data_IF_740456114137
#
_entry.id   IF_740456114137
#
_cell.length_a   1.000
_cell.length_b   1.000
_cell.length_c   1.000
_cell.angle_alpha   90.00
_cell.angle_beta   90.00
_cell.angle_gamma   90.00
#
_symmetry.space_group_name_H-M   'P 1'
#
loop_
_entity.id
_entity.type
_entity.pdbx_description
1 polymer ?
#
# COMPACT_ATOMS: atom_id res chain seq x y z
N UNK A 1 -34.76 -21.93 28.81
CA UNK A 1 -36.00 -21.70 27.92
C UNK A 1 -36.98 -20.32 28.92
N UNK A 2 -37.28 -19.85 27.80
CA UNK A 2 -38.63 -18.88 27.98
C UNK A 2 -38.45 -17.54 29.25
N UNK A 3 -38.86 -16.79 28.39
CA UNK A 3 -39.02 -15.07 28.86
C UNK A 3 -38.23 -14.37 29.04
N UNK A 4 -38.43 -13.47 28.45
CA UNK A 4 -39.01 -12.47 27.90
C UNK A 4 -39.28 -11.95 26.71
N UNK A 5 -40.49 -12.18 25.12
CA UNK A 5 -40.68 -11.52 24.57
C UNK A 5 -41.31 -10.08 25.07
N UNK A 6 -41.05 -9.30 23.64
CA UNK A 6 -41.40 -7.63 23.43
C UNK A 6 -41.24 -6.85 24.19
N UNK A 7 -41.24 -5.55 23.58
CA UNK A 7 -42.00 -5.58 22.66
C UNK A 7 -41.56 -3.38 22.26
N UNK A 8 -41.30 -2.79 21.68
CA UNK A 8 -41.59 -1.23 21.46
C UNK A 8 -40.97 -0.68 20.00
N UNK A 9 -41.93 -1.21 18.96
CA UNK A 9 -41.81 0.00 17.42
C UNK A 9 -41.85 1.62 17.81
N UNK A 10 -40.80 2.01 17.10
CA UNK A 10 -41.34 3.28 16.89
C UNK A 10 -40.43 4.56 16.54
N UNK A 11 -40.51 4.03 14.82
CA UNK A 11 -41.23 4.96 13.70
C UNK A 11 -40.81 6.22 14.06
N UNK A 12 -39.61 6.84 13.18
CA UNK A 12 -39.56 8.43 13.37
C UNK A 12 -38.82 8.58 11.98
N UNK A 13 -39.65 8.21 10.85
CA UNK A 13 -39.51 9.06 9.61
C UNK A 13 -39.70 10.54 9.48
N UNK A 14 -38.62 11.17 9.89
CA UNK A 14 -39.28 12.93 9.49
C UNK A 14 -38.19 13.20 8.66
N UNK A 15 -38.77 13.17 7.00
CA UNK A 15 -38.85 14.01 6.17
C UNK A 15 -37.76 14.61 5.67
N UNK A 16 -37.20 14.41 4.68
CA UNK A 16 -36.77 15.50 3.50
C UNK A 16 -36.33 17.14 3.97
N UNK A 17 -35.00 17.10 4.00
CA UNK A 17 -34.39 18.38 3.53
C UNK A 17 -33.58 18.51 2.29
N UNK A 18 -34.19 18.89 1.29
CA UNK A 18 -33.70 19.45 -0.27
C UNK A 18 -33.03 20.78 0.20
N UNK A 19 -31.76 20.52 -0.13
CA UNK A 19 -30.69 21.79 -0.85
C UNK A 19 -30.01 21.39 -2.18
N UNK A 20 -30.27 21.61 -2.93
CA UNK A 20 -29.58 21.88 -4.01
C UNK A 20 -28.25 22.80 -3.74
N UNK A 21 -27.00 22.30 -4.25
CA UNK A 21 -25.80 23.32 -4.28
C UNK A 21 -24.97 22.56 -5.97
N UNK A 22 -25.42 22.49 -6.68
CA UNK A 22 -24.56 22.91 -7.94
C UNK A 22 -23.84 24.11 -7.46
N UNK A 23 -22.30 23.75 -7.34
CA UNK A 23 -21.21 24.41 -7.43
C UNK A 23 -20.64 24.05 -8.87
N UNK A 24 -20.87 25.48 -9.54
CA UNK A 24 -20.12 25.90 -11.31
C UNK A 24 -18.88 25.03 -11.22
N UNK A 25 -19.05 24.26 -12.54
CA UNK A 25 -17.88 23.58 -12.94
C UNK A 25 -16.74 24.60 -13.27
N UNK A 26 -15.40 24.45 -12.69
CA UNK A 26 -14.11 24.81 -12.68
C UNK A 26 -13.53 23.70 -13.35
N UNK A 27 -13.96 23.56 -14.60
CA UNK A 27 -13.39 23.14 -15.79
C UNK A 27 -11.82 23.69 -15.70
N UNK A 28 -10.93 23.32 -15.07
CA UNK A 28 -9.55 24.10 -15.07
C UNK A 28 -8.21 23.27 -13.95
N UNK A 29 -8.77 22.29 -13.82
CA UNK A 29 -7.46 21.49 -12.53
C UNK A 29 -7.30 20.14 -12.52
N UNK A 30 -7.87 19.48 -13.72
CA UNK A 30 -8.33 17.96 -13.84
C UNK A 30 -6.38 17.59 -13.70
N UNK A 31 -5.90 18.10 -14.67
CA UNK A 31 -4.28 17.85 -15.46
C UNK A 31 -3.61 18.04 -14.22
N UNK A 32 -3.41 18.86 -12.92
CA UNK A 32 -2.85 18.57 -11.88
C UNK A 32 -3.36 17.58 -10.66
N UNK A 33 -4.09 17.07 -11.12
CA UNK A 33 -4.46 16.05 -9.38
C UNK A 33 -4.47 14.69 -10.59
N UNK A 34 -4.75 14.44 -11.90
CA UNK A 34 -4.70 13.49 -12.83
C UNK A 34 -2.95 12.92 -12.17
N UNK A 35 -1.56 13.79 -12.51
CA UNK A 35 -0.40 13.54 -12.23
C UNK A 35 -0.09 13.42 -11.03
N UNK A 36 -0.82 13.68 -9.60
CA UNK A 36 -0.57 13.23 -8.65
C UNK A 36 -1.27 12.22 -8.11
N UNK A 37 -2.35 11.44 -8.92
CA UNK A 37 -2.85 10.46 -8.76
C UNK A 37 -2.44 9.21 -9.30
N UNK A 38 -1.34 9.26 -10.81
CA UNK A 38 -0.48 8.40 -11.02
C UNK A 38 0.49 7.94 -10.43
N UNK A 39 1.50 9.36 -9.82
CA UNK A 39 2.54 9.23 -8.67
C UNK A 39 2.22 8.39 -7.78
N UNK A 40 1.34 8.82 -7.12
CA UNK A 40 0.63 8.03 -6.14
C UNK A 40 0.43 6.48 -5.94
N UNK A 41 -0.26 6.28 -7.47
CA UNK A 41 -0.18 4.55 -7.69
C UNK A 41 0.91 3.94 -7.98
N UNK A 42 1.67 4.74 -9.09
CA UNK A 42 2.98 3.98 -8.78
C UNK A 42 4.12 4.03 -7.82
N UNK A 43 3.77 4.93 -6.37
CA UNK A 43 4.21 4.77 -5.37
C UNK A 43 3.49 3.24 -4.16
N UNK A 44 2.42 3.21 -4.42
CA UNK A 44 1.72 2.16 -3.77
C UNK A 44 1.93 1.12 -4.61
N UNK A 45 2.28 0.97 -5.95
CA UNK A 45 2.72 -0.34 -6.74
C UNK A 45 3.89 -0.90 -6.41
N UNK A 46 5.07 -0.03 -6.20
CA UNK A 46 6.59 -0.30 -6.02
C UNK A 46 6.41 -0.37 -4.34
N UNK A 47 5.70 -0.02 -3.45
CA UNK A 47 5.37 -0.55 -2.21
C UNK A 47 4.78 -1.75 -2.28
N UNK A 48 4.32 -2.29 -2.70
CA UNK A 48 3.59 -3.63 -3.23
C UNK A 48 4.78 -4.45 -4.01
N UNK A 49 5.60 -4.31 -4.52
CA UNK A 49 6.34 -5.17 -5.49
C UNK A 49 7.68 -5.33 -4.65
N UNK A 50 7.97 -4.18 -3.53
CA UNK A 50 8.87 -4.10 -3.04
C UNK A 50 8.33 -5.03 -1.69
N UNK A 51 7.11 -5.63 -1.32
CA UNK A 51 6.66 -6.28 -0.38
C UNK A 51 6.27 -7.64 -0.35
N UNK A 52 6.64 -7.80 -1.44
CA UNK A 52 6.53 -9.09 -2.23
C UNK A 52 8.10 -9.68 -2.94
N UNK A 53 8.87 -8.82 -2.80
CA UNK A 53 10.53 -9.25 -3.64
C UNK A 53 10.85 -10.22 -2.65
N UNK A 54 10.98 -10.18 -1.09
CA UNK A 54 11.72 -11.70 -0.34
C UNK A 54 10.86 -12.59 -0.83
N UNK A 55 9.33 -12.62 -0.84
CA UNK A 55 8.60 -13.59 -1.09
C UNK A 55 8.93 -14.50 -2.53
N UNK A 56 9.10 -13.76 -3.78
CA UNK A 56 9.53 -14.15 -5.07
C UNK A 56 11.09 -13.94 -5.58
N UNK A 57 12.22 -14.05 -3.97
CA UNK A 57 13.58 -13.81 -4.75
C UNK A 57 13.94 -15.09 -4.92
N UNK A 58 13.32 -16.28 -5.17
CA UNK A 58 13.57 -17.90 -5.58
C UNK A 58 12.96 -17.40 -7.02
N UNK A 59 12.28 -16.99 -7.53
CA UNK A 59 11.22 -17.23 -8.68
C UNK A 59 12.01 -16.19 -9.52
N UNK A 60 12.47 -15.00 -8.95
CA UNK A 60 13.32 -14.03 -9.87
C UNK A 60 14.78 -14.60 -10.40
N UNK A 61 14.98 -15.47 -10.12
CA UNK A 61 16.51 -15.97 -10.69
C UNK A 61 17.31 -14.65 -10.23
N UNK A 62 17.39 -14.33 -9.35
CA UNK A 62 18.60 -13.06 -8.77
C UNK A 62 19.77 -13.51 -8.81
N UNK A 63 21.04 -12.91 -9.63
CA UNK A 63 22.51 -13.11 -9.72
C UNK A 63 23.11 -12.57 -8.44
N UNK A 64 23.76 -14.00 -7.90
CA UNK A 64 24.57 -13.81 -6.70
C UNK A 64 25.09 -12.32 -6.23
N UNK A 65 25.65 -11.73 -7.03
CA UNK A 65 25.77 -10.31 -6.63
C UNK A 65 24.64 -9.44 -6.09
N UNK A 66 23.16 -9.34 -7.01
CA UNK A 66 21.77 -9.13 -6.57
C UNK A 66 21.64 -9.79 -5.62
N UNK A 67 21.73 -10.94 -4.84
CA UNK A 67 21.66 -11.21 -3.13
C UNK A 67 22.41 -10.54 -2.27
N UNK A 68 23.92 -10.43 -2.74
CA UNK A 68 24.80 -10.27 -1.92
C UNK A 68 24.07 -8.49 -1.40
N UNK A 69 24.00 -7.88 -2.93
CA UNK A 69 22.89 -6.50 -2.44
C UNK A 69 22.19 -6.11 -1.69
N UNK A 70 21.04 -7.26 -1.81
CA UNK A 70 19.64 -7.11 -0.98
C UNK A 70 19.99 -7.52 0.48
N UNK A 71 21.03 -8.23 0.71
CA UNK A 71 21.55 -8.45 2.32
C UNK A 71 22.39 -7.54 2.93
N UNK A 72 22.88 -6.55 1.62
CA UNK A 72 23.62 -5.06 2.17
C UNK A 72 22.57 -3.97 2.39
N UNK A 73 21.71 -3.71 1.97
CA UNK A 73 20.58 -3.21 1.84
C UNK A 73 19.95 -3.48 3.29
N UNK A 74 19.49 -5.11 3.34
CA UNK A 74 18.80 -5.29 4.61
C UNK A 74 19.21 -4.68 5.73
N UNK A 75 21.20 -5.21 5.88
CA UNK A 75 21.79 -4.64 7.33
C UNK A 75 22.07 -3.54 7.72
N UNK A 76 21.68 -2.17 6.46
CA UNK A 76 21.71 -1.14 6.82
C UNK A 76 20.07 -0.91 7.10
N UNK A 77 19.34 -0.87 6.92
CA UNK A 77 18.43 -0.38 7.05
C UNK A 77 17.97 -1.19 8.45
N UNK A 78 18.22 -2.39 8.87
CA UNK A 78 17.96 -2.67 10.30
C UNK A 78 18.70 -2.26 11.16
N UNK A 79 19.48 -2.12 11.12
CA UNK A 79 20.54 -1.07 11.97
C UNK A 79 20.03 0.48 12.17
N UNK A 80 19.57 1.31 11.21
CA UNK A 80 19.14 2.29 11.19
C UNK A 80 17.34 2.25 12.22
N UNK A 81 16.86 1.17 11.59
CA UNK A 81 15.43 0.95 12.43
C UNK A 81 15.72 0.42 13.64
N UNK A 82 16.57 -0.32 14.16
CA UNK A 82 16.90 -0.52 15.68
C UNK A 82 17.50 0.42 16.48
N UNK A 83 18.22 1.46 15.37
CA UNK A 83 18.71 2.83 16.44
C UNK A 83 17.40 3.45 16.73
N UNK A 84 16.70 4.04 15.85
CA UNK A 84 15.05 4.68 15.93
C UNK A 84 14.52 4.15 16.81
N UNK A 85 13.90 2.54 17.01
CA UNK A 85 13.68 1.53 17.65
C UNK A 85 13.77 2.13 19.21
N UNK A 86 15.12 1.92 19.33
CA UNK A 86 15.64 2.52 21.06
C UNK A 86 15.33 3.59 21.43
N UNK A 87 15.38 4.60 20.47
CA UNK A 87 14.88 5.94 20.83
C UNK A 87 13.55 6.30 21.81
N UNK A 88 13.58 6.86 22.79
CA UNK A 88 12.87 7.06 23.82
C UNK A 88 11.35 8.03 23.16
N UNK A 89 9.89 7.72 23.26
CA UNK A 89 9.05 8.25 22.02
C UNK A 89 8.78 7.54 20.72
N UNK A 90 9.10 6.41 20.51
CA UNK A 90 8.78 5.42 19.11
C UNK A 90 8.40 6.11 17.98
N UNK A 91 8.90 6.38 17.56
CA UNK A 91 9.02 7.51 16.07
C UNK A 91 8.18 6.39 15.08
N UNK A 92 6.71 5.43 15.54
CA UNK A 92 6.64 4.89 14.26
C UNK A 92 6.48 5.18 12.90
N UNK A 93 6.23 6.73 12.65
CA UNK A 93 6.55 7.03 11.13
C UNK A 93 7.66 7.00 10.66
N UNK A 94 8.91 7.50 11.60
CA UNK A 94 9.96 6.86 11.48
C UNK A 94 10.22 5.57 10.89
N UNK A 95 10.16 4.47 11.80
CA UNK A 95 10.26 3.29 11.23
C UNK A 95 9.59 3.06 9.67
N UNK A 96 8.63 3.68 9.85
CA UNK A 96 7.38 3.11 8.02
C UNK A 96 8.53 3.82 7.47
N UNK A 97 8.51 5.08 7.34
CA UNK A 97 9.82 5.70 6.28
C UNK A 97 10.70 4.80 6.05
N UNK A 98 11.20 4.47 7.05
CA UNK A 98 12.77 3.67 6.66
C UNK A 98 12.45 2.14 6.25
N UNK A 99 11.45 1.65 6.60
CA UNK A 99 10.97 0.60 5.54
C UNK A 99 10.49 0.41 4.18
N UNK A 100 10.18 2.04 3.56
CA UNK A 100 9.95 2.33 2.76
C UNK A 100 11.06 2.55 1.31
N UNK A 101 11.98 3.05 2.81
CA UNK A 101 13.05 3.48 1.82
C UNK A 101 13.87 2.23 1.36
N UNK A 102 13.96 1.38 2.55
CA UNK A 102 14.68 -0.23 2.16
C UNK A 102 14.32 -0.80 0.94
N UNK A 103 12.78 -1.06 1.09
CA UNK A 103 11.91 -1.18 -0.15
C UNK A 103 12.37 -0.49 -1.90
N UNK A 104 12.35 0.51 -1.47
CA UNK A 104 13.00 1.16 -2.77
C UNK A 104 14.01 0.94 -3.16
N UNK A 105 15.13 0.79 -1.83
CA UNK A 105 16.29 0.58 -2.28
C UNK A 105 16.51 -0.86 -3.13
N UNK A 106 15.61 -1.84 -2.30
CA UNK A 106 15.56 -3.02 -3.14
C UNK A 106 15.42 -3.36 -4.32
N UNK A 107 14.40 -2.68 -4.85
CA UNK A 107 14.09 -2.90 -5.79
C UNK A 107 14.56 -2.17 -7.24
N UNK A 108 15.22 -1.19 -6.88
CA UNK A 108 16.50 -0.35 -7.79
C UNK A 108 17.44 -1.71 -8.16
N UNK A 109 17.84 -2.55 -7.68
CA UNK A 109 18.63 -3.30 -7.73
C UNK A 109 18.18 -4.55 -8.72
N UNK A 110 16.85 -4.64 -9.23
CA UNK A 110 16.22 -5.29 -10.12
C UNK A 110 16.73 -5.05 -11.62
N UNK A 111 16.53 -6.11 -12.23
CA UNK A 111 16.80 -5.66 -13.74
C UNK A 111 15.34 -5.19 -14.22
N UNK A 112 15.06 -4.37 -15.37
CA UNK A 112 13.90 -4.21 -15.77
C UNK A 112 12.98 -5.35 -15.83
N UNK A 113 13.47 -6.22 -16.65
CA UNK A 113 12.74 -7.61 -16.91
C UNK A 113 12.83 -8.55 -15.99
N UNK A 114 13.30 -8.22 -14.48
CA UNK A 114 13.14 -8.86 -13.26
C UNK A 114 11.82 -8.25 -12.62
N UNK A 115 12.02 -6.51 -13.03
CA UNK A 115 10.40 -5.63 -12.18
C UNK A 115 9.56 -6.20 -13.20
N UNK A 116 9.46 -6.66 -14.52
CA UNK A 116 8.48 -6.68 -15.06
C UNK A 116 7.79 -8.66 -14.81
N UNK A 117 8.80 -9.22 -14.25
CA UNK A 117 8.17 -10.75 -14.04
C UNK A 117 7.65 -10.65 -12.10
N UNK A 118 8.63 -9.54 -11.51
CA UNK A 118 7.44 -9.25 -10.14
C UNK A 118 6.84 -9.08 -10.04
N UNK A 119 6.56 -7.99 -11.37
CA UNK A 119 4.70 -7.58 -11.70
C UNK A 119 3.96 -8.72 -11.68
N UNK A 120 4.05 -9.83 -12.84
CA UNK A 120 3.29 -10.79 -13.25
C UNK A 120 3.64 -11.64 -12.40
N UNK A 121 4.22 -11.74 -11.19
CA UNK A 121 3.62 -12.59 -10.01
C UNK A 121 3.03 -12.33 -9.23
N UNK A 122 3.19 -11.15 -8.53
CA UNK A 122 1.91 -10.29 -8.02
C UNK A 122 0.94 -10.17 -8.65
N UNK A 123 0.81 -9.94 -9.90
CA UNK A 123 -0.55 -10.32 -10.54
C UNK A 123 -1.42 -11.17 -10.03
N UNK A 124 -0.81 -12.77 -10.58
CA UNK A 124 -1.14 -13.65 -10.97
C UNK A 124 -1.95 -14.24 -9.57
N UNK A 125 -1.35 -13.92 -8.35
CA UNK A 125 -1.68 -14.31 -7.25
C UNK A 125 -2.64 -13.07 -6.66
N UNK A 126 -3.15 -12.61 -7.12
CA UNK A 126 -4.40 -11.68 -6.72
C UNK A 126 -5.78 -12.40 -7.02
N UNK A 127 -6.24 -13.47 -5.63
CA UNK A 127 -7.65 -13.60 -5.86
C UNK A 127 -8.38 -12.47 -6.48
N UNK A 128 -9.03 -12.81 -7.86
CA UNK A 128 -9.83 -12.12 -8.00
C UNK A 128 -11.45 -11.82 -6.80
N UNK A 129 -11.08 -10.57 -6.04
CA UNK A 129 -12.08 -10.19 -5.50
C UNK A 129 -13.49 -9.92 -6.45
N UNK A 130 -14.27 -11.08 -6.56
CA UNK A 130 -15.27 -10.66 -6.99
C UNK A 130 -16.25 -9.56 -6.16
N UNK A 131 -16.07 -8.60 -6.81
CA UNK A 131 -17.46 -7.78 -6.32
C UNK A 131 -18.66 -8.35 -5.74
N UNK A 132 -19.00 -8.79 -4.62
CA UNK A 132 -19.99 -9.29 -4.05
C UNK A 132 -21.24 -7.88 -4.63
N UNK A 133 -21.78 -8.23 -4.92
CA UNK A 133 -23.31 -6.97 -5.56
C UNK A 133 -24.16 -7.29 -4.40
#
# INVERSE_FOLDING_TARGET
>A
MKKMMMLMVALGLLFTGCATSTTSTTQRDDRRNEQRDDRRNEQRDDTRLANNLDRYAGELNLSTRQVRQMKQIDRKYDRKIKRVAAKKGSKRAEQRRLREEKQEEKLSVLTPEQHQKLRSLVDRRRPFRSRRG
#
